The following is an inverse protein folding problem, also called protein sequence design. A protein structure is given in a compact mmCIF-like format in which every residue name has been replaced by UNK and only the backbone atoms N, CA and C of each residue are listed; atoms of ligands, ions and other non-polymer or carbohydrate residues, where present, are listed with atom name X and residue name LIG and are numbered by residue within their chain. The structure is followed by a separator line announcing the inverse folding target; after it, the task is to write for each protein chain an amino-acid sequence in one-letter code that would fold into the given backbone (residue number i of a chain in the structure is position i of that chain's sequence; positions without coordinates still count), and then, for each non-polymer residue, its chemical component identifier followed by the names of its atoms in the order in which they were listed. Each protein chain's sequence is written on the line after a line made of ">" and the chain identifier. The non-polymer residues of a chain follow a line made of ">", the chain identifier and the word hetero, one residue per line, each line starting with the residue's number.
data_IF_179042745473
#
_entry.id   IF_179042745473
#
_cell.length_a   1.000
_cell.length_b   1.000
_cell.length_c   1.000
_cell.angle_alpha   90.00
_cell.angle_beta   90.00
_cell.angle_gamma   90.00
#
_symmetry.space_group_name_H-M   'P 1'
#
loop_
_entity.id
_entity.type
_entity.pdbx_description
1 polymer ?
#
# COMPACT_ATOMS: atom_id res chain seq x y z
N UNK A 1 -10.47 35.37 13.87
CA UNK A 1 -9.41 34.11 14.03
C UNK A 1 -9.87 32.64 13.26
N UNK A 2 -9.40 32.70 11.94
CA UNK A 2 -9.63 31.10 11.35
C UNK A 2 -8.91 30.29 11.61
N UNK A 3 -9.81 28.97 12.19
CA UNK A 3 -8.25 27.96 12.56
C UNK A 3 -7.98 27.67 11.39
N UNK A 4 -7.04 27.07 11.15
CA UNK A 4 -6.04 26.53 10.13
C UNK A 4 -6.11 25.08 10.28
N UNK A 5 -7.05 24.13 9.05
CA UNK A 5 -6.97 22.80 8.75
C UNK A 5 -6.33 21.77 9.94
N UNK A 6 -8.44 21.45 10.39
CA UNK A 6 -8.38 19.83 10.85
C UNK A 6 -8.10 19.33 9.53
N UNK A 7 -7.24 18.96 8.71
CA UNK A 7 -7.17 17.72 7.87
C UNK A 7 -7.43 16.67 8.72
N UNK A 8 -8.75 15.83 7.48
CA UNK A 8 -9.37 14.82 8.26
C UNK A 8 -8.32 13.46 8.62
N UNK A 9 -8.60 13.05 10.01
CA UNK A 9 -7.75 12.37 10.47
C UNK A 9 -7.96 10.50 9.85
N UNK A 10 -7.29 10.17 8.90
CA UNK A 10 -7.69 8.98 8.05
C UNK A 10 -7.60 8.04 9.47
N UNK A 11 -9.14 7.45 9.51
CA UNK A 11 -9.22 6.27 10.58
C UNK A 11 -8.09 4.86 10.19
N UNK A 12 -7.12 4.12 10.53
CA UNK A 12 -6.73 3.28 10.16
C UNK A 12 -7.47 1.85 9.44
N UNK A 13 -7.88 1.93 8.61
CA UNK A 13 -8.87 1.25 7.34
C UNK A 13 -7.79 0.02 8.03
N UNK A 14 -8.45 -1.43 8.09
CA UNK A 14 -8.08 -2.41 8.29
C UNK A 14 -7.72 -3.48 7.59
N UNK A 15 -6.69 -3.38 7.14
CA UNK A 15 -6.10 -4.06 5.88
C UNK A 15 -7.07 -5.06 5.25
N UNK A 16 -7.03 -5.54 4.53
CA UNK A 16 -7.85 -6.89 3.94
C UNK A 16 -6.91 -7.72 3.46
N UNK A 17 -7.03 -9.02 3.95
CA UNK A 17 -6.33 -9.66 4.06
C UNK A 17 -6.73 -10.55 2.89
N UNK A 18 -5.88 -10.85 1.63
CA UNK A 18 -6.91 -11.79 0.59
C UNK A 18 -5.52 -12.89 0.41
N UNK A 19 -5.77 -13.59 -0.23
CA UNK A 19 -5.47 -15.21 -0.52
C UNK A 19 -5.23 -15.06 -2.11
N UNK A 20 -3.89 -14.81 -2.41
CA UNK A 20 -3.51 -14.68 -4.11
C UNK A 20 -3.18 -15.87 -4.57
N UNK A 21 -3.64 -16.16 -5.48
CA UNK A 21 -3.11 -17.51 -6.35
C UNK A 21 -2.15 -16.91 -7.56
N UNK A 22 -0.89 -17.28 -7.42
CA UNK A 22 0.19 -16.98 -8.43
C UNK A 22 1.13 -17.85 -8.97
N UNK A 23 1.28 -18.12 -10.24
CA UNK A 23 2.26 -18.71 -10.33
C UNK A 23 3.45 -18.75 -9.64
N UNK A 24 4.40 -20.06 -9.52
CA UNK A 24 5.20 -19.61 -8.50
C UNK A 24 6.55 -19.05 -9.29
N UNK A 25 7.07 -19.44 -10.67
CA UNK A 25 8.00 -18.21 -10.99
C UNK A 25 7.61 -16.68 -11.17
N UNK A 26 6.06 -16.84 -11.31
CA UNK A 26 5.77 -15.30 -11.05
C UNK A 26 6.09 -14.41 -9.68
N UNK A 27 5.90 -15.06 -8.60
CA UNK A 27 6.40 -14.79 -6.94
C UNK A 27 7.85 -14.64 -6.77
N UNK A 28 8.61 -15.49 -7.45
CA UNK A 28 9.89 -15.46 -7.55
C UNK A 28 10.22 -14.46 -8.19
N UNK A 29 9.62 -13.88 -9.37
CA UNK A 29 10.72 -12.63 -9.90
C UNK A 29 9.80 -11.70 -9.26
N UNK A 30 8.42 -11.53 -8.97
CA UNK A 30 8.32 -10.51 -7.65
C UNK A 30 9.19 -10.36 -6.29
N UNK A 31 9.10 -11.44 -5.84
CA UNK A 31 10.54 -11.16 -5.06
C UNK A 31 11.62 -11.07 -4.74
N UNK A 32 12.41 -11.28 -5.81
CA UNK A 32 13.87 -10.72 -6.47
C UNK A 32 13.39 -9.67 -6.39
N UNK A 33 12.22 -8.95 -7.28
CA UNK A 33 12.55 -7.76 -7.34
C UNK A 33 12.58 -6.28 -6.39
N UNK A 34 11.07 -7.23 -5.45
CA UNK A 34 11.41 -6.53 -3.71
C UNK A 34 12.35 -6.39 -3.17
N UNK A 35 13.60 -7.60 -3.48
CA UNK A 35 14.83 -7.05 -2.58
C UNK A 35 15.39 -6.07 -3.09
N UNK A 36 15.75 -5.98 -4.40
CA UNK A 36 16.17 -5.41 -5.17
C UNK A 36 15.87 -3.64 -5.04
N UNK A 37 14.75 -3.38 -4.20
CA UNK A 37 14.11 -2.32 -4.28
C UNK A 37 14.39 -2.16 -2.51
N UNK A 38 14.74 -2.91 -1.54
CA UNK A 38 14.34 -3.18 -0.63
C UNK A 38 13.19 -3.58 0.17
N UNK A 39 11.89 -3.78 -0.38
CA UNK A 39 10.64 -3.87 -0.53
C UNK A 39 10.55 -5.22 0.09
N UNK A 40 9.53 -5.18 0.68
CA UNK A 40 8.95 -7.42 1.39
C UNK A 40 8.01 -7.03 0.00
N UNK A 41 7.68 -8.05 -0.42
CA UNK A 41 7.04 -9.31 -1.25
C UNK A 41 5.38 -8.48 -1.56
N UNK A 42 4.78 -8.04 -0.18
CA UNK A 42 3.66 -7.65 -0.35
C UNK A 42 3.51 -6.26 -0.43
N UNK A 43 4.60 -5.42 0.19
CA UNK A 43 4.72 -4.04 -0.29
C UNK A 43 5.07 -3.84 -1.91
N UNK A 44 5.60 -4.48 -2.33
CA UNK A 44 5.66 -4.41 -3.82
C UNK A 44 4.63 -5.11 -4.66
N UNK A 45 4.16 -5.45 -4.81
CA UNK A 45 2.36 -6.34 -4.64
C UNK A 45 1.35 -5.18 -5.23
N UNK A 46 1.27 -4.78 -3.99
CA UNK A 46 0.59 -3.57 -3.48
C UNK A 46 0.89 -2.39 -4.04
N UNK A 47 2.13 -2.05 -4.20
CA UNK A 47 2.60 -0.71 -5.37
C UNK A 47 1.91 -0.66 -6.99
N UNK A 48 2.69 -2.26 -7.04
CA UNK A 48 2.02 -3.02 -8.26
C UNK A 48 0.63 -2.35 -8.85
N UNK A 49 0.04 -2.98 -7.89
CA UNK A 49 -1.66 -2.48 -8.10
C UNK A 49 -1.92 -1.74 -8.10
N UNK A 50 -1.61 -0.77 -7.11
CA UNK A 50 -1.52 0.96 -7.18
C UNK A 50 -1.19 1.55 -8.72
N UNK A 51 -0.46 1.53 -9.13
CA UNK A 51 0.78 1.63 -10.09
C UNK A 51 -0.93 1.43 -11.57
N UNK A 52 -0.98 0.39 -11.85
CA UNK A 52 -1.94 -0.42 -12.65
C UNK A 52 -3.33 0.22 -12.33
N UNK A 53 -3.85 0.37 -10.90
CA UNK A 53 -4.90 1.01 -10.94
C UNK A 53 -5.24 2.20 -11.56
N UNK A 54 -3.89 3.28 -11.36
CA UNK A 54 -3.42 4.60 -11.55
C UNK A 54 -3.89 4.74 -13.02
N UNK A 55 -2.66 3.81 -13.62
CA UNK A 55 -2.41 3.48 -15.38
C UNK A 55 -3.88 3.66 -15.65
N UNK A 56 -4.55 2.77 -15.48
CA UNK A 56 -6.35 2.57 -15.45
C UNK A 56 -7.19 4.07 -15.43
N UNK A 57 -6.38 4.27 -14.65
CA UNK A 57 -7.72 5.49 -14.37
C UNK A 57 -8.74 4.92 -13.26
N UNK A 58 -8.12 4.05 -12.94
CA UNK A 58 -9.35 3.35 -11.53
C UNK A 58 -9.14 3.52 -10.27
N UNK A 59 -8.00 4.13 -9.65
CA UNK A 59 -7.96 4.19 -8.61
C UNK A 59 -8.74 5.18 -7.88
N UNK A 60 -9.35 4.81 -6.52
CA UNK A 60 -10.43 5.20 -5.84
C UNK A 60 -9.76 6.72 -5.60
N UNK A 61 -9.96 7.51 -5.24
CA UNK A 61 -10.19 8.82 -4.66
C UNK A 61 -9.83 8.69 -3.95
N UNK A 62 -10.49 7.79 -2.37
CA UNK A 62 -10.08 8.05 -0.89
C UNK A 62 -9.06 7.28 -0.95
N UNK A 63 -8.13 6.04 -1.61
CA UNK A 63 -6.96 5.86 -1.10
C UNK A 63 -6.26 6.36 -0.79
N UNK A 64 -5.43 6.23 0.58
CA UNK A 64 -4.24 6.99 1.21
C UNK A 64 -3.29 6.80 0.66
N UNK A 65 -2.40 7.69 0.98
CA UNK A 65 -0.96 7.55 1.01
C UNK A 65 -0.05 6.32 0.61
N UNK A 66 0.87 5.31 0.23
CA UNK A 66 1.28 4.21 0.70
C UNK A 66 2.14 4.39 2.05
N UNK A 67 2.21 3.98 3.05
CA UNK A 67 2.70 3.61 3.99
C UNK A 67 4.10 3.74 4.14
N UNK A 68 4.70 4.76 4.56
CA UNK A 68 6.68 4.89 4.83
C UNK A 68 6.95 3.68 5.22
N UNK A 69 8.21 3.30 4.94
CA UNK A 69 8.52 2.22 5.60
C UNK A 69 9.20 2.23 6.50
N UNK A 70 8.79 1.10 7.70
CA UNK A 70 9.28 0.54 8.85
C UNK A 70 8.81 1.41 10.12
N UNK A 71 7.85 2.28 9.74
CA UNK A 71 6.63 2.93 10.85
C UNK A 71 5.53 2.22 10.85
N UNK A 72 5.61 1.28 12.01
CA UNK A 72 4.36 0.91 12.07
C UNK A 72 2.96 1.89 12.88
N UNK A 73 1.97 1.84 12.63
CA UNK A 73 1.38 2.85 12.98
C UNK A 73 1.30 2.61 14.73
N UNK A 74 0.85 3.81 14.94
CA UNK A 74 1.04 3.88 16.67
C UNK A 74 -0.75 3.18 17.15
N UNK A 75 -0.36 2.00 17.51
CA UNK A 75 -1.82 1.41 17.79
C UNK A 75 -1.88 2.54 19.30
N UNK A 76 -3.01 3.15 19.12
CA UNK A 76 -3.83 3.41 20.45
C UNK A 76 -4.21 3.15 21.03
N UNK A 77 -3.76 3.01 22.99
CA UNK A 77 -4.23 1.63 23.69
C UNK A 77 -5.98 1.96 23.94
#
# INVERSE_FOLDING_TARGET
>A
MTDPSEAPKRRPQQRKQVLLRLDPSVYEALARWAGDELRSANAQIEFLLRKALAEAGRLPKETGPLPRRGRPPVSEP
#
